data_IF_575285087868
#
_entry.id   IF_575285087868
#
_cell.length_a   1.000
_cell.length_b   1.000
_cell.length_c   1.000
_cell.angle_alpha   90.00
_cell.angle_beta   90.00
_cell.angle_gamma   90.00
#
_symmetry.space_group_name_H-M   'P 1'
#
loop_
_entity.id
_entity.type
_entity.pdbx_description
1 polymer ?
#
# COMPACT_ATOMS: atom_id res chain seq x y z
N UNK A 1 -13.61 -32.55 19.51
CA UNK A 1 -13.26 -30.86 18.92
C UNK A 1 -12.89 -30.75 18.25
N UNK A 2 -12.40 -31.23 17.11
CA UNK A 2 -11.64 -31.03 15.70
C UNK A 2 -12.00 -29.38 15.23
N UNK A 3 -10.97 -28.36 15.57
CA UNK A 3 -11.31 -27.05 14.96
C UNK A 3 -11.25 -27.76 13.42
N UNK A 4 -11.61 -27.33 12.12
CA UNK A 4 -11.11 -27.52 11.12
C UNK A 4 -10.64 -26.14 10.78
N UNK A 5 -9.58 -26.04 10.58
CA UNK A 5 -8.54 -25.17 9.83
C UNK A 5 -9.06 -24.93 8.70
N UNK A 6 -10.09 -23.84 8.16
CA UNK A 6 -10.02 -23.13 6.51
C UNK A 6 -9.17 -23.15 6.26
N UNK A 7 -8.91 -24.04 4.89
CA UNK A 7 -7.43 -24.03 3.96
C UNK A 7 -7.32 -22.53 3.83
N UNK A 8 -5.59 -22.28 3.58
CA UNK A 8 -5.38 -21.14 2.81
C UNK A 8 -5.45 -21.19 1.89
N UNK A 9 -6.71 -20.23 1.04
CA UNK A 9 -6.89 -20.01 -0.27
C UNK A 9 -6.12 -19.50 -0.70
N UNK A 10 -5.10 -19.55 -1.95
CA UNK A 10 -4.63 -19.06 -2.67
C UNK A 10 -5.07 -18.04 -3.74
N UNK A 11 -4.71 -16.68 -3.25
CA UNK A 11 -5.46 -15.42 -3.32
C UNK A 11 -4.95 -15.50 -5.22
N UNK A 12 -5.81 -15.98 -5.96
CA UNK A 12 -5.39 -15.66 -7.23
C UNK A 12 -6.29 -14.60 -7.70
N UNK A 13 -5.80 -13.59 -8.43
CA UNK A 13 -6.06 -11.91 -8.43
C UNK A 13 -7.39 -12.16 -8.98
N UNK A 14 -8.26 -11.93 -8.29
CA UNK A 14 -10.11 -11.92 -8.38
C UNK A 14 -10.04 -10.81 -8.30
N UNK A 15 -10.81 -9.46 -9.27
CA UNK A 15 -10.55 -8.39 -9.61
C UNK A 15 -12.12 -7.89 -8.65
N UNK A 16 -12.83 -8.82 -8.44
CA UNK A 16 -13.83 -8.57 -7.59
C UNK A 16 -14.72 -8.54 -6.39
N UNK A 17 -13.40 -8.23 -5.38
CA UNK A 17 -13.75 -8.17 -4.27
C UNK A 17 -14.11 -6.76 -4.12
N UNK A 18 -13.72 -5.96 -4.83
CA UNK A 18 -14.37 -4.73 -4.03
C UNK A 18 -15.85 -4.71 -4.58
N UNK A 19 -17.14 -5.14 -5.47
CA UNK A 19 -17.80 -5.46 -5.50
C UNK A 19 -18.68 -5.43 -4.62
N UNK A 20 -18.48 -6.77 -3.31
CA UNK A 20 -18.80 -6.95 -2.14
C UNK A 20 -19.40 -5.75 -0.91
N UNK A 21 -18.07 -5.44 -1.08
CA UNK A 21 -18.28 -3.91 -0.28
C UNK A 21 -18.53 -2.81 -0.70
N UNK A 22 -18.92 -2.54 -2.39
CA UNK A 22 -19.84 -1.28 -2.40
C UNK A 22 -21.35 -1.43 -2.65
N UNK A 23 -21.41 -3.35 -3.00
CA UNK A 23 -22.97 -3.94 -2.75
C UNK A 23 -23.50 -3.80 -1.23
N UNK A 24 -23.08 -4.06 -0.18
CA UNK A 24 -23.44 -3.55 0.93
C UNK A 24 -23.54 -2.23 1.03
N UNK A 25 -22.97 -1.47 0.99
CA UNK A 25 -23.00 -0.04 1.03
C UNK A 25 -23.99 0.36 0.42
N UNK A 26 -24.35 0.11 -1.28
CA UNK A 26 -25.84 0.54 -1.75
C UNK A 26 -26.54 -0.44 -1.42
N UNK A 27 -26.77 -1.33 -0.55
CA UNK A 27 -27.37 -2.11 -0.02
C UNK A 27 -28.47 -1.08 1.43
N UNK A 28 -26.97 -0.86 1.92
CA UNK A 28 -27.90 -0.10 3.31
C UNK A 28 -28.18 1.33 2.63
N UNK A 29 -27.75 2.20 1.80
CA UNK A 29 -28.27 3.02 1.54
C UNK A 29 -29.56 3.19 1.15
N UNK A 30 -29.57 1.81 0.03
CA UNK A 30 -30.65 1.88 -0.52
C UNK A 30 -32.07 1.28 0.47
N UNK A 31 -31.43 1.10 1.71
CA UNK A 31 -32.48 0.58 2.88
C UNK A 31 -32.61 1.63 3.56
N UNK A 32 -31.36 2.38 3.63
CA UNK A 32 -32.14 3.60 4.77
C UNK A 32 -33.19 5.05 3.91
N UNK A 33 -32.99 4.78 2.16
CA UNK A 33 -33.93 5.49 1.31
C UNK A 33 -35.31 5.00 1.14
N UNK A 34 -35.39 3.35 1.21
CA UNK A 34 -36.82 2.93 1.14
C UNK A 34 -37.20 2.59 2.47
N UNK A 35 -36.86 2.80 3.82
CA UNK A 35 -37.92 2.96 5.13
C UNK A 35 -38.14 4.47 4.92
N UNK A 36 -37.33 5.31 5.02
CA UNK A 36 -37.62 6.69 5.86
C UNK A 36 -37.97 7.89 4.29
N UNK A 37 -38.01 7.45 3.31
CA UNK A 37 -38.24 8.24 2.33
C UNK A 37 -40.21 7.33 1.36
N UNK A 38 -40.06 6.12 2.01
CA UNK A 38 -41.12 5.24 1.81
C UNK A 38 -40.77 4.99 0.24
N UNK A 39 -39.49 4.59 -0.52
CA UNK A 39 -39.97 4.88 -1.55
C UNK A 39 -39.54 2.82 -2.15
N UNK A 40 -40.29 2.25 -3.21
CA UNK A 40 -40.49 1.26 -3.95
C UNK A 40 -39.23 0.89 -3.55
N UNK A 41 -39.00 -0.71 -3.71
CA UNK A 41 -37.28 -1.28 -3.42
C UNK A 41 -36.45 -0.91 -4.31
N UNK A 42 -37.03 -0.93 -5.66
CA UNK A 42 -36.44 -1.13 -6.93
C UNK A 42 -35.57 0.55 -7.30
N UNK A 43 -36.64 1.94 -6.92
CA UNK A 43 -36.95 2.97 -6.64
C UNK A 43 -35.84 3.95 -5.92
N UNK A 44 -35.57 3.13 -4.16
CA UNK A 44 -34.52 3.27 -3.18
C UNK A 44 -33.09 2.73 -3.75
N UNK A 45 -32.99 1.90 -4.10
CA UNK A 45 -32.20 1.22 -5.59
C UNK A 45 -30.93 1.97 -6.11
N UNK A 46 -32.35 2.59 -7.13
CA UNK A 46 -32.01 3.17 -8.53
C UNK A 46 -31.35 4.45 -7.72
N UNK A 47 -31.81 5.16 -6.96
CA UNK A 47 -31.57 6.21 -6.15
C UNK A 47 -30.48 6.13 -5.43
N UNK A 48 -30.05 5.17 -4.67
CA UNK A 48 -28.63 4.55 -4.30
C UNK A 48 -27.73 4.83 -5.06
N UNK A 49 -27.99 4.21 -6.16
CA UNK A 49 -26.83 3.99 -7.18
C UNK A 49 -26.31 5.40 -7.51
N UNK A 50 -27.33 6.55 -7.52
CA UNK A 50 -27.08 7.55 -8.03
C UNK A 50 -26.30 8.56 -7.18
N UNK A 51 -26.70 8.35 -5.89
CA UNK A 51 -26.00 9.03 -4.87
C UNK A 51 -24.68 9.01 -4.76
N UNK A 52 -24.55 7.44 -4.50
CA UNK A 52 -22.69 6.92 -4.57
C UNK A 52 -22.44 7.13 -5.65
N UNK A 53 -23.07 7.13 -6.91
CA UNK A 53 -21.92 7.79 -7.96
C UNK A 53 -21.90 9.15 -7.71
N UNK A 54 -22.69 10.00 -7.23
CA UNK A 54 -22.15 11.41 -7.07
C UNK A 54 -21.38 11.74 -5.61
N UNK A 55 -21.47 11.10 -4.39
CA UNK A 55 -21.26 11.15 -3.58
C UNK A 55 -19.30 10.95 -3.54
N UNK A 56 -19.05 10.30 -4.08
CA UNK A 56 -17.55 9.58 -4.19
C UNK A 56 -17.12 7.86 -4.96
N UNK A 57 -16.54 8.60 -5.98
CA UNK A 57 -15.78 7.98 -6.79
C UNK A 57 -16.25 7.95 -8.39
N UNK A 58 -15.27 7.60 -9.07
CA UNK A 58 -15.33 7.67 -10.99
C UNK A 58 -15.73 5.91 -10.50
N UNK A 59 -16.79 5.60 -11.96
CA UNK A 59 -17.67 4.67 -12.11
C UNK A 59 -17.15 3.66 -11.39
N UNK A 60 -16.13 2.53 -10.52
CA UNK A 60 -15.53 1.43 -10.30
C UNK A 60 -15.55 1.47 -9.06
N UNK A 61 -15.97 1.96 -8.05
CA UNK A 61 -16.56 0.97 -6.29
C UNK A 61 -15.66 1.01 -5.34
N UNK A 62 -14.64 0.73 -6.07
CA UNK A 62 -13.59 0.68 -5.34
C UNK A 62 -12.80 2.14 -5.22
N UNK A 63 -11.81 2.98 -4.37
CA UNK A 63 -10.60 3.74 -5.23
C UNK A 63 -9.97 2.54 -5.76
N UNK A 64 -10.09 2.76 -7.09
CA UNK A 64 -8.60 1.50 -7.78
C UNK A 64 -7.49 2.30 -7.53
N UNK A 65 -7.41 2.90 -7.22
CA UNK A 65 -6.35 3.66 -6.02
C UNK A 65 -5.85 2.59 -4.63
N UNK A 66 -7.13 2.45 -3.72
CA UNK A 66 -6.63 1.33 -2.72
C UNK A 66 -6.23 0.12 -3.01
N UNK A 67 -6.95 -0.73 -3.81
CA UNK A 67 -7.12 -2.26 -4.36
C UNK A 67 -5.34 -1.93 -4.82
N UNK A 68 -5.55 -1.23 -5.85
CA UNK A 68 -3.80 -0.69 -6.43
C UNK A 68 -2.66 -1.01 -5.45
N UNK A 69 -2.74 -0.14 -4.56
CA UNK A 69 -2.11 0.43 -3.77
C UNK A 69 -1.61 -1.15 -2.40
N UNK A 70 -2.56 -1.94 -2.04
CA UNK A 70 -2.30 -3.08 -1.67
C UNK A 70 -1.65 -4.09 -2.27
N UNK A 71 -1.90 -4.06 -3.67
CA UNK A 71 -1.36 -4.64 -4.76
C UNK A 71 0.40 -4.62 -4.70
N UNK A 72 1.03 -3.32 -5.17
CA UNK A 72 1.59 -2.34 -5.20
C UNK A 72 2.77 -2.80 -3.89
N UNK A 73 2.17 -2.66 -2.75
CA UNK A 73 2.95 -3.21 -1.16
C UNK A 73 3.18 -4.86 -1.72
N UNK A 74 2.01 -5.41 -1.41
CA UNK A 74 2.46 -6.93 -1.88
C UNK A 74 3.55 -7.35 -2.80
N UNK A 75 3.41 -6.77 -3.68
CA UNK A 75 4.81 -6.63 -4.53
C UNK A 75 6.20 -6.33 -4.26
N UNK A 76 5.95 -5.38 -3.93
CA UNK A 76 7.24 -4.74 -3.04
C UNK A 76 8.19 -5.27 -1.78
N UNK A 77 6.84 -5.56 -1.32
CA UNK A 77 7.52 -6.69 0.45
C UNK A 77 8.01 -8.26 -0.45
N UNK A 78 7.28 -8.46 -1.38
CA UNK A 78 7.89 -10.06 -2.08
C UNK A 78 9.36 -8.96 -2.85
N UNK A 79 9.68 -8.49 -3.76
CA UNK A 79 10.57 -8.00 -4.30
C UNK A 79 11.64 -7.72 -2.68
N UNK A 80 11.03 -6.96 -1.72
CA UNK A 80 12.49 -6.61 -0.85
C UNK A 80 12.72 -7.89 0.12
N UNK A 81 12.02 -9.51 0.14
CA UNK A 81 12.25 -10.53 0.40
C UNK A 81 13.48 -11.19 -0.37
N UNK A 82 13.24 -11.39 -1.70
CA UNK A 82 13.98 -11.26 -2.64
C UNK A 82 15.57 -11.18 -3.16
N UNK A 83 15.41 -9.06 -2.80
CA UNK A 83 16.32 -8.39 -3.05
C UNK A 83 17.57 -9.00 -1.51
N UNK A 84 17.35 -8.81 -0.38
CA UNK A 84 17.57 -9.09 1.22
C UNK A 84 18.22 -10.59 1.14
N UNK A 85 17.80 -11.69 0.47
CA UNK A 85 18.64 -12.74 0.10
C UNK A 85 19.80 -12.53 -1.54
N UNK A 86 19.44 -12.08 -2.31
CA UNK A 86 20.68 -11.56 -2.80
C UNK A 86 21.43 -10.78 -3.02
N UNK A 87 21.55 -9.93 -2.14
CA UNK A 87 22.13 -9.08 -1.09
C UNK A 87 23.07 -9.94 -0.29
N UNK A 88 22.59 -10.60 0.47
CA UNK A 88 23.49 -11.65 1.53
C UNK A 88 23.93 -12.34 0.81
N UNK A 89 23.92 -12.95 -0.31
CA UNK A 89 24.69 -13.51 -1.20
C UNK A 89 25.86 -13.38 -1.65
N UNK A 90 26.11 -11.49 -1.82
CA UNK A 90 27.06 -11.27 -2.16
C UNK A 90 28.22 -10.76 -1.29
N UNK A 91 27.85 -10.76 0.31
CA UNK A 91 28.41 -10.58 0.82
C UNK A 91 28.93 -12.22 2.21
N UNK A 92 28.02 -13.31 1.82
CA UNK A 92 28.33 -14.55 2.71
C UNK A 92 28.78 -14.72 2.36
N UNK A 93 30.01 -15.87 3.16
CA UNK A 93 31.06 -16.66 2.35
C UNK A 93 32.60 -15.94 1.45
N UNK A 94 32.27 -15.05 1.27
CA UNK A 94 33.57 -13.72 0.95
C UNK A 94 34.44 -13.22 1.58
N UNK A 95 35.64 -13.73 1.49
CA UNK A 95 36.51 -13.26 2.21
C UNK A 95 37.21 -12.25 1.59
N UNK A 96 36.30 -11.57 0.44
CA UNK A 96 37.33 -10.65 -0.43
C UNK A 96 36.21 -9.30 -0.28
N UNK A 97 35.05 -9.26 0.89
CA UNK A 97 34.14 -8.21 0.56
C UNK A 97 34.35 -6.96 1.31
N UNK A 98 34.40 -5.62 0.80
CA UNK A 98 35.27 -5.20 1.96
C UNK A 98 34.45 -4.75 2.87
N UNK A 99 35.53 -5.04 4.20
CA UNK A 99 35.36 -4.84 5.58
C UNK A 99 34.41 -3.66 5.56
N UNK A 100 34.69 -2.16 5.57
CA UNK A 100 33.80 -0.68 5.30
C UNK A 100 32.92 -1.07 4.75
N UNK A 101 32.42 -1.87 3.99
CA UNK A 101 31.16 -2.05 3.32
C UNK A 101 30.46 -3.26 4.13
N UNK A 102 30.75 -4.12 4.86
CA UNK A 102 29.85 -5.03 5.07
C UNK A 102 28.69 -4.94 6.00
N UNK A 103 29.65 -3.58 6.95
CA UNK A 103 28.26 -3.32 7.95
C UNK A 103 26.99 -2.67 7.51
N UNK A 104 27.28 -1.81 6.38
CA UNK A 104 26.57 -1.48 5.49
C UNK A 104 25.66 -2.38 5.00
N UNK A 105 26.01 -3.27 4.54
CA UNK A 105 25.07 -4.20 3.88
C UNK A 105 24.50 -5.28 4.74
N UNK A 106 24.69 -5.23 5.65
CA UNK A 106 24.33 -6.15 7.05
C UNK A 106 23.02 -5.32 7.22
N UNK A 107 23.17 -4.05 7.05
CA UNK A 107 22.00 -3.10 7.61
C UNK A 107 20.77 -2.99 7.08
N UNK A 108 21.09 -2.82 5.45
CA UNK A 108 20.82 -2.70 3.95
C UNK A 108 19.76 -4.83 4.00
N UNK A 109 20.10 -5.57 4.39
CA UNK A 109 19.41 -6.73 4.58
C UNK A 109 18.59 -6.36 5.31
N UNK A 110 18.92 -6.35 6.39
CA UNK A 110 17.92 -6.27 7.80
C UNK A 110 16.82 -5.16 7.25
N UNK A 111 16.98 -3.68 7.02
CA UNK A 111 15.95 -2.71 6.17
C UNK A 111 15.23 -3.23 5.00
N UNK A 112 15.57 -4.45 4.11
CA UNK A 112 15.20 -5.14 2.98
C UNK A 112 13.94 -6.30 4.32
N UNK A 113 14.82 -6.97 4.96
CA UNK A 113 13.58 -7.42 5.39
C UNK A 113 12.58 -7.45 6.50
N UNK A 114 12.75 -6.66 7.06
CA UNK A 114 11.45 -5.59 7.73
C UNK A 114 10.67 -5.32 7.02
N UNK A 115 10.95 -4.77 5.77
CA UNK A 115 10.01 -4.00 5.05
C UNK A 115 9.23 -5.29 4.77
N UNK A 116 9.78 -6.10 3.88
CA UNK A 116 9.48 -7.33 3.84
C UNK A 116 8.38 -8.24 4.75
N UNK A 117 8.59 -7.72 5.63
CA UNK A 117 7.14 -8.35 7.01
C UNK A 117 6.18 -6.95 7.03
N UNK A 118 6.56 -5.87 6.79
CA UNK A 118 5.05 -4.96 6.74
C UNK A 118 5.65 -4.36 7.67
N UNK A 119 7.14 -4.49 8.75
CA UNK A 119 7.87 -3.84 9.39
C UNK A 119 8.58 -2.76 9.09
N UNK A 120 8.31 -1.66 8.33
CA UNK A 120 8.26 -0.48 7.62
C UNK A 120 8.55 0.70 8.78
N UNK A 121 7.25 0.56 10.13
CA UNK A 121 7.62 1.35 10.75
C UNK A 121 9.12 1.13 11.86
N UNK A 122 9.65 -0.36 11.97
CA UNK A 122 10.07 -0.89 12.62
C UNK A 122 11.99 -0.28 11.89
N UNK A 123 11.70 0.32 11.04
CA UNK A 123 13.20 0.58 10.03
C UNK A 123 13.55 2.25 10.36
N UNK A 124 14.37 2.02 11.63
CA UNK A 124 14.86 3.26 11.41
C UNK A 124 15.45 4.61 10.41
N UNK A 125 14.67 4.64 10.16
CA UNK A 125 14.83 5.90 9.54
C UNK A 125 15.35 7.32 10.05
N UNK A 126 16.73 6.91 10.13
CA UNK A 126 17.82 7.65 10.81
C UNK A 126 17.84 9.42 9.47
N UNK A 127 18.32 10.44 10.26
CA UNK A 127 18.42 11.59 9.17
C UNK A 127 19.35 11.27 8.13
N UNK A 128 20.34 10.37 8.49
CA UNK A 128 21.18 9.78 7.11
C UNK A 128 20.14 8.80 6.05
N UNK A 129 19.36 8.17 6.50
CA UNK A 129 18.40 7.09 5.67
C UNK A 129 17.76 8.28 5.24
N UNK A 130 16.41 9.02 5.88
CA UNK A 130 16.16 10.34 5.12
C UNK A 130 16.90 10.99 3.99
N UNK A 131 18.01 11.18 4.48
CA UNK A 131 18.69 12.28 3.03
C UNK A 131 19.09 11.18 2.29
N UNK A 132 19.41 10.20 2.26
CA UNK A 132 20.11 8.83 1.30
C UNK A 132 18.35 8.50 0.55
N UNK A 133 17.80 8.64 0.83
CA UNK A 133 16.05 8.32 -0.07
C UNK A 133 15.87 9.76 -0.68
N UNK A 134 16.28 10.40 -0.20
CA UNK A 134 15.95 11.91 -1.03
C UNK A 134 17.08 11.74 -2.03
N UNK A 135 18.01 11.73 -1.95
CA UNK A 135 19.38 11.62 -2.30
C UNK A 135 18.66 10.30 -3.73
N UNK A 136 18.13 9.09 -3.14
CA UNK A 136 18.40 8.30 -4.09
C UNK A 136 17.17 8.75 -5.53
N UNK A 137 16.15 8.94 -4.67
CA UNK A 137 15.15 10.17 -5.71
C UNK A 137 15.41 10.59 -6.84
N UNK A 138 16.22 11.72 -6.39
CA UNK A 138 16.98 12.65 -6.78
C UNK A 138 17.92 12.14 -8.21
N UNK A 139 18.81 11.41 -7.89
CA UNK A 139 19.47 10.60 -8.78
C UNK A 139 18.81 9.96 -9.71
N UNK A 140 17.42 9.04 -9.95
CA UNK A 140 16.74 8.37 -10.68
C UNK A 140 15.33 8.85 -11.26
N UNK A 141 15.98 10.88 -11.09
CA UNK A 141 15.14 11.98 -11.58
C UNK A 141 13.60 11.69 -11.49
N UNK A 142 13.20 11.17 -9.79
CA UNK A 142 12.22 11.41 -9.46
C UNK A 142 12.04 12.47 -8.82
N UNK A 143 10.50 12.63 -8.87
CA UNK A 143 10.77 14.14 -7.70
C UNK A 143 10.90 14.01 -5.94
N UNK A 144 11.89 14.27 -5.52
CA UNK A 144 12.16 14.23 -3.78
C UNK A 144 10.73 14.77 -3.24
N UNK A 145 10.21 15.22 -3.85
CA UNK A 145 8.85 15.80 -3.36
C UNK A 145 7.52 14.57 -3.25
N UNK A 146 8.00 13.62 -4.01
CA UNK A 146 7.43 12.61 -3.72
C UNK A 146 7.19 11.82 -2.32
N UNK A 147 8.22 12.52 -1.24
CA UNK A 147 7.24 12.92 -0.02
C UNK A 147 5.55 12.56 0.16
N UNK A 148 5.83 11.95 1.47
CA UNK A 148 4.14 11.98 2.08
C UNK A 148 2.76 12.87 1.63
N UNK A 149 3.63 14.49 1.94
CA UNK A 149 2.94 15.73 1.40
C UNK A 149 2.30 16.14 0.12
N UNK A 150 3.08 15.42 -1.25
CA UNK A 150 2.19 15.69 -2.58
C UNK A 150 1.85 14.57 -2.44
N UNK A 151 1.95 13.28 -2.33
CA UNK A 151 1.10 11.70 -1.83
C UNK A 151 -0.60 12.11 -1.42
N UNK A 152 0.03 12.83 -0.50
CA UNK A 152 -1.20 13.58 0.41
C UNK A 152 -1.77 14.65 -0.58
N UNK A 153 -1.16 15.46 -1.47
CA UNK A 153 -1.49 16.38 -1.83
C UNK A 153 -2.32 15.88 -3.23
N UNK A 154 -1.30 15.52 -3.73
CA UNK A 154 -1.95 14.57 -5.26
C UNK A 154 -3.17 13.73 -4.85
N UNK A 155 -3.41 13.30 -4.02
CA UNK A 155 -4.68 12.81 -3.73
C UNK A 155 -5.11 12.99 -2.22
N UNK A 156 -5.90 14.59 -2.49
CA UNK A 156 -7.31 14.83 -1.43
C UNK A 156 -8.19 13.65 -1.04
N UNK A 157 -7.80 12.18 -1.01
CA UNK A 157 -8.36 11.34 -1.03
C UNK A 157 -9.36 11.37 0.42
N UNK A 158 -10.05 12.18 0.89
CA UNK A 158 -11.68 11.96 1.29
C UNK A 158 -11.75 11.59 2.83
N UNK A 159 -11.23 11.76 4.05
CA UNK A 159 -12.57 12.18 5.31
C UNK A 159 -12.99 13.51 4.41
N UNK A 160 -14.24 13.69 4.41
CA UNK A 160 -15.24 14.79 3.99
C UNK A 160 -15.68 14.74 5.08
N UNK A 161 -15.58 15.76 5.83
CA UNK A 161 -16.75 16.29 7.29
C UNK A 161 -18.22 15.78 6.86
N UNK A 162 -18.55 15.24 7.55
CA UNK A 162 -19.97 14.38 7.44
C UNK A 162 -20.98 15.51 7.25
N UNK A 163 -20.88 16.43 7.57
CA UNK A 163 -21.80 18.08 7.58
C UNK A 163 -21.46 18.18 6.23
N UNK A 164 -20.51 18.61 5.16
CA UNK A 164 -20.27 18.88 4.18
C UNK A 164 -21.07 17.60 2.91
N UNK A 165 -20.91 16.35 3.55
CA UNK A 165 -21.39 15.48 2.24
C UNK A 165 -22.81 15.07 2.53
N UNK A 166 -23.14 15.73 4.04
CA UNK A 166 -24.73 15.63 4.45
C UNK A 166 -25.52 16.69 3.53
N UNK A 167 -24.42 17.97 3.07
CA UNK A 167 -24.59 18.82 2.53
C UNK A 167 -25.13 18.80 0.84
N UNK A 168 -24.29 17.78 0.36
CA UNK A 168 -24.25 17.56 -1.41
C UNK A 168 -25.85 16.41 -1.11
N UNK A 169 -25.77 15.67 -0.38
CA UNK A 169 -27.26 14.82 -0.36
C UNK A 169 -28.28 15.45 -0.09
N UNK A 170 -28.11 16.40 0.65
CA UNK A 170 -29.65 16.97 1.01
C UNK A 170 -29.77 17.79 -0.74
N UNK A 171 -28.23 17.90 -1.17
CA UNK A 171 -28.84 19.08 -2.74
C UNK A 171 -29.55 17.88 -3.84
N UNK A 172 -29.14 16.96 -3.45
CA UNK A 172 -29.27 15.77 -4.68
C UNK A 172 -31.01 15.08 -4.05
N UNK A 173 -31.38 15.13 -3.06
CA UNK A 173 -32.75 14.52 -2.09
C UNK A 173 -33.81 15.81 -2.27
N UNK A 174 -33.44 16.50 -2.77
CA UNK A 174 -33.97 18.17 -2.47
C UNK A 174 -35.35 17.65 -2.88
N UNK A 175 -35.89 16.52 -3.77
CA UNK A 175 -37.36 16.65 -4.30
C UNK A 175 -38.20 15.48 -3.43
N UNK A 176 -37.57 15.20 -2.45
CA UNK A 176 -38.36 14.34 -1.32
C UNK A 176 -38.71 15.50 -0.05
N UNK A 177 -38.47 16.72 -0.02
CA UNK A 177 -38.72 18.05 0.81
C UNK A 177 -38.07 17.40 2.29
N UNK A 178 -38.94 17.46 3.36
CA UNK A 178 -38.29 17.49 4.88
C UNK A 178 -37.16 16.75 5.14
N UNK A 179 -37.76 15.43 4.56
CA UNK A 179 -37.21 13.71 4.69
C UNK A 179 -35.55 14.42 4.48
N UNK A 180 -35.65 14.88 3.52
CA UNK A 180 -33.80 14.99 2.94
C UNK A 180 -32.54 15.17 3.38
N UNK A 181 -33.03 16.32 5.05
CA UNK A 181 -32.39 16.58 5.51
C UNK A 181 -31.92 15.38 6.68
N UNK A 182 -32.67 14.91 7.41
CA UNK A 182 -32.40 13.61 8.58
C UNK A 182 -31.52 12.63 7.35
N UNK A 183 -32.53 11.80 6.10
CA UNK A 183 -31.90 11.22 5.05
C UNK A 183 -30.47 11.44 5.01
N UNK A 184 -30.05 12.25 4.46
CA UNK A 184 -28.77 13.25 3.96
C UNK A 184 -27.65 12.77 5.04
N UNK A 185 -28.25 13.06 6.31
CA UNK A 185 -27.26 13.17 7.59
C UNK A 185 -26.93 11.85 8.23
N UNK A 186 -28.23 10.89 7.99
CA UNK A 186 -28.16 9.34 8.32
C UNK A 186 -27.07 8.85 7.51
N UNK A 187 -27.25 8.78 5.75
CA UNK A 187 -26.21 8.30 4.89
C UNK A 187 -24.95 8.51 4.86
N UNK A 188 -25.03 10.06 5.42
CA UNK A 188 -23.86 10.60 5.36
C UNK A 188 -22.48 10.21 6.73
N UNK A 189 -23.84 9.83 7.43
CA UNK A 189 -22.89 9.44 8.96
C UNK A 189 -22.42 7.53 8.59
N UNK A 190 -23.34 7.11 7.57
CA UNK A 190 -23.11 5.52 7.31
C UNK A 190 -21.65 5.83 7.34
N UNK A 191 -21.07 4.44 7.54
CA UNK A 191 -19.16 4.04 7.29
C UNK A 191 -18.93 4.38 6.02
N UNK A 192 -18.32 5.81 5.73
CA UNK A 192 -17.77 5.92 4.74
C UNK A 192 -16.43 5.07 3.90
N UNK A 193 -16.37 4.68 2.71
CA UNK A 193 -15.00 4.26 2.11
C UNK A 193 -13.91 5.43 1.49
N UNK A 194 -14.28 6.40 2.69
CA UNK A 194 -13.36 7.21 2.37
C UNK A 194 -11.80 7.21 3.95
N UNK A 195 -11.12 8.32 3.42
CA UNK A 195 -9.34 7.53 3.87
C UNK A 195 -9.82 6.79 5.60
N UNK A 196 -9.51 5.30 5.23
CA UNK A 196 -9.18 4.47 6.32
C UNK A 196 -7.81 5.13 6.53
N UNK A 197 -7.47 5.15 7.61
CA UNK A 197 -6.38 5.36 8.11
C UNK A 197 -5.12 4.61 7.69
N UNK A 198 -5.84 3.02 7.33
CA UNK A 198 -5.33 2.35 6.56
C UNK A 198 -4.84 2.81 5.30
N UNK A 199 -5.35 3.27 4.59
CA UNK A 199 -5.14 3.92 2.95
C UNK A 199 -3.72 4.88 3.05
N UNK A 200 -4.12 5.72 4.36
CA UNK A 200 -2.82 6.19 4.07
C UNK A 200 -1.56 5.77 4.66
N UNK A 201 -1.96 4.65 5.87
CA UNK A 201 -0.62 3.53 5.95
C UNK A 201 -0.44 2.92 4.55
N UNK A 202 -0.89 2.15 3.37
CA UNK A 202 -0.75 2.03 2.69
C UNK A 202 0.01 2.96 1.54
N UNK A 203 -0.11 4.39 1.25
CA UNK A 203 0.62 5.48 0.90
C UNK A 203 2.33 5.36 1.76
N UNK A 204 1.99 5.42 2.94
CA UNK A 204 3.19 5.64 3.88
C UNK A 204 4.11 4.33 3.33
N UNK A 205 3.65 2.91 3.21
CA UNK A 205 4.10 2.12 3.27
C UNK A 205 4.65 1.56 1.71
N UNK A 206 3.96 2.15 0.74
CA UNK A 206 4.47 2.35 -0.50
C UNK A 206 5.44 3.05 -0.71
N UNK A 207 5.54 4.23 0.18
CA UNK A 207 6.60 5.40 0.07
C UNK A 207 7.74 4.86 0.79
N UNK A 208 7.78 4.35 1.94
CA UNK A 208 8.98 3.42 2.92
C UNK A 208 9.53 2.36 1.95
N UNK A 209 8.71 1.36 1.28
CA UNK A 209 9.32 0.45 0.20
C UNK A 209 10.40 1.06 -0.81
N UNK A 210 9.27 1.83 -1.82
CA UNK A 210 9.90 2.65 -3.03
C UNK A 210 11.21 3.68 -2.26
N UNK A 211 11.01 4.14 -1.44
CA UNK A 211 12.50 5.20 -0.88
C UNK A 211 13.70 4.45 -0.74
N UNK A 212 13.41 3.20 0.35
CA UNK A 212 14.68 2.17 0.56
C UNK A 212 14.65 1.54 -0.61
N UNK A 213 13.96 1.13 -2.09
CA UNK A 213 14.97 0.72 -2.98
C UNK A 213 15.56 1.39 -3.97
N UNK A 214 15.17 2.87 -3.76
CA UNK A 214 15.70 4.21 -4.30
C UNK A 214 17.44 4.49 -3.50
N UNK A 215 17.71 4.55 -2.39
CA UNK A 215 18.53 4.11 -1.03
C UNK A 215 19.17 3.00 -1.92
N UNK A 216 18.91 1.78 -1.60
CA UNK A 216 19.80 0.74 -1.95
C UNK A 216 19.87 0.49 -3.45
N UNK A 217 19.66 1.33 -4.37
CA UNK A 217 20.09 1.35 -5.60
C UNK A 217 21.10 2.26 -5.86
N UNK A 218 20.98 3.71 -4.84
CA UNK A 218 22.22 4.77 -4.82
C UNK A 218 23.61 4.05 -3.96
N UNK A 219 23.16 3.53 -3.11
CA UNK A 219 24.22 2.40 -2.08
C UNK A 219 25.15 1.52 -3.46
N UNK A 220 24.13 0.64 -3.99
CA UNK A 220 25.00 -0.58 -4.41
C UNK A 220 25.84 0.45 -5.87
N UNK A 221 25.19 1.54 -6.89
CA UNK A 221 26.17 1.96 -7.38
C UNK A 221 27.30 2.64 -7.06
N UNK A 222 27.40 2.87 -6.18
CA UNK A 222 28.49 3.37 -5.06
C UNK A 222 29.53 1.92 -4.82
N UNK A 223 29.20 1.02 -4.51
CA UNK A 223 29.56 -0.15 -4.62
C UNK A 223 30.57 -0.59 -5.93
N UNK A 224 29.84 -0.16 -7.23
CA UNK A 224 30.24 -0.66 -8.30
C UNK A 224 30.95 0.12 -8.90
N UNK A 225 31.16 1.64 -8.03
CA UNK A 225 32.39 2.44 -8.69
C UNK A 225 33.67 1.94 -8.03
N UNK A 226 33.71 1.38 -6.93
CA UNK A 226 34.89 1.01 -6.40
C UNK A 226 35.37 -0.07 -6.82
N UNK A 227 37.35 0.51 -7.17
CA UNK A 227 38.29 -0.32 -7.78
C UNK A 227 38.27 -1.57 -7.70
N UNK A 228 37.94 -1.90 -6.12
CA UNK A 228 38.41 -3.25 -5.47
C UNK A 228 36.84 -3.96 -5.63
N UNK A 229 35.51 -3.69 -6.42
CA UNK A 229 34.33 -4.61 -6.57
C UNK A 229 35.08 -5.49 -7.68
N UNK A 230 34.51 -6.77 -7.30
CA UNK A 230 34.95 -8.11 -8.04
C UNK A 230 34.33 -8.12 -9.31
N UNK A 231 34.87 -8.12 -10.59
CA UNK A 231 34.82 -8.44 -11.65
C UNK A 231 33.37 -9.29 -11.90
N UNK A 232 33.41 -10.49 -11.14
CA UNK A 232 32.86 -11.72 -11.54
C UNK A 232 31.35 -11.25 -10.80
N UNK A 233 30.83 -10.55 -9.84
CA UNK A 233 30.02 -10.27 -9.49
C UNK A 233 29.09 -8.92 -9.96
N UNK A 234 29.53 -8.00 -10.65
CA UNK A 234 29.56 -6.66 -11.35
C UNK A 234 28.12 -6.86 -12.35
N UNK A 235 27.96 -7.65 -13.22
CA UNK A 235 27.07 -7.89 -13.74
C UNK A 235 25.38 -8.45 -12.62
N UNK A 236 25.83 -9.55 -11.84
CA UNK A 236 24.74 -9.47 -11.10
C UNK A 236 24.54 -8.44 -9.66
N UNK A 237 25.31 -7.95 -9.88
CA UNK A 237 24.74 -6.22 -8.80
C UNK A 237 24.23 -5.44 -9.66
N UNK A 238 24.80 -5.07 -11.36
CA UNK A 238 24.06 -4.08 -11.98
C UNK A 238 22.63 -4.83 -11.87
N UNK A 239 22.27 -6.15 -12.41
CA UNK A 239 21.01 -6.64 -12.50
C UNK A 239 20.25 -6.04 -11.35
N UNK A 240 20.98 -6.40 -9.77
CA UNK A 240 19.85 -6.12 -8.69
C UNK A 240 20.01 -4.50 -8.87
N UNK A 241 20.73 -3.68 -8.82
CA UNK A 241 20.70 -2.37 -8.95
C UNK A 241 19.23 -1.91 -9.91
N UNK A 242 19.25 -2.28 -11.27
CA UNK A 242 18.59 -2.22 -11.75
C UNK A 242 17.18 -2.69 -11.43
N UNK A 243 16.69 -3.59 -10.92
CA UNK A 243 15.16 -4.22 -9.98
C UNK A 243 15.23 -3.00 -9.30
N UNK A 244 16.11 -2.58 -8.38
CA UNK A 244 15.97 -1.88 -7.07
C UNK A 244 15.28 -0.53 -7.96
N UNK A 245 16.34 0.41 -8.90
CA UNK A 245 15.40 1.17 -9.71
C UNK A 245 14.07 1.11 -10.26
N UNK A 246 13.51 -0.14 -10.73
CA UNK A 246 12.16 -0.50 -10.92
C UNK A 246 11.29 -0.52 -10.28
N UNK A 247 11.64 -1.08 -8.50
CA UNK A 247 10.93 -0.83 -7.67
C UNK A 247 10.99 0.16 -7.46
N UNK A 248 11.87 0.98 -7.07
CA UNK A 248 11.13 2.28 -6.85
C UNK A 248 10.62 3.59 -7.57
N UNK A 249 10.20 3.38 -8.59
CA UNK A 249 9.74 3.90 -9.86
C UNK A 249 8.20 3.18 -9.57
N UNK A 250 8.14 2.32 -9.09
CA UNK A 250 6.67 1.37 -8.98
C UNK A 250 6.17 0.67 -10.80
N UNK A 251 7.91 0.53 -11.69
CA UNK A 251 7.57 -0.56 -12.42
C UNK A 251 7.13 -1.89 -12.16
N UNK A 252 6.67 -2.69 -13.12
CA UNK A 252 6.47 -4.25 -12.77
C UNK A 252 7.79 -4.46 -12.63
N UNK A 253 8.10 -5.53 -11.55
CA UNK A 253 9.12 -6.43 -11.33
C UNK A 253 8.82 -7.65 -12.02
N UNK A 254 10.15 -8.10 -12.84
CA UNK A 254 9.96 -8.92 -13.74
C UNK A 254 9.68 -10.24 -13.09
N UNK A 255 9.38 -11.70 -13.58
CA UNK A 255 8.67 -12.74 -13.28
C UNK A 255 9.61 -13.94 -12.19
N UNK A 256 10.06 -13.21 -11.50
CA UNK A 256 10.60 -14.32 -10.31
C UNK A 256 9.53 -14.58 -9.35
N UNK A 257 8.65 -14.57 -9.25
CA UNK A 257 7.43 -14.44 -8.82
C UNK A 257 7.52 -16.08 -7.89
N UNK A 258 8.12 -16.75 -8.13
CA UNK A 258 7.53 -18.30 -7.23
C UNK A 258 9.47 -18.07 -6.49
N UNK A 259 10.39 -17.68 -6.29
CA UNK A 259 11.23 -17.28 -5.90
C UNK A 259 10.75 -16.36 -4.65
N UNK A 260 10.42 -14.93 -5.38
CA UNK A 260 9.96 -13.85 -4.42
C UNK A 260 8.71 -14.23 -3.10
N UNK A 261 8.02 -15.08 -3.47
CA UNK A 261 7.27 -15.85 -2.76
C UNK A 261 7.68 -16.68 -1.75
N UNK A 262 8.73 -17.52 -2.14
CA UNK A 262 9.69 -18.27 -1.18
C UNK A 262 10.36 -17.51 -0.11
N UNK A 263 11.07 -16.95 -1.10
CA UNK A 263 11.81 -15.65 0.07
C UNK A 263 10.89 -14.75 1.34
N UNK A 264 9.83 -14.73 1.03
CA UNK A 264 8.46 -14.01 1.56
C UNK A 264 8.40 -14.48 2.42
N UNK A 265 7.79 -16.22 2.58
CA UNK A 265 7.46 -16.97 3.17
C UNK A 265 8.68 -17.22 4.39
N UNK A 266 9.58 -17.52 4.11
CA UNK A 266 10.77 -18.23 4.21
C UNK A 266 10.86 -16.96 6.04
N UNK A 267 10.61 -15.48 5.44
CA UNK A 267 10.75 -14.48 6.77
C UNK A 267 9.39 -14.53 7.61
N UNK A 268 8.47 -15.59 7.17
CA UNK A 268 7.23 -15.80 8.33
C UNK A 268 6.52 -14.47 7.34
N UNK A 269 6.91 -13.72 6.77
CA UNK A 269 5.58 -12.92 6.27
C UNK A 269 4.71 -13.60 5.33
N UNK A 270 3.24 -12.79 5.69
CA UNK A 270 2.36 -13.10 5.11
C UNK A 270 2.41 -13.04 3.62
N UNK A 271 1.96 -14.50 3.16
CA UNK A 271 1.99 -14.85 1.43
C UNK A 271 0.84 -14.47 0.64
N UNK A 272 0.25 -13.47 1.40
CA UNK A 272 -1.50 -12.45 1.03
C UNK A 272 -1.39 -11.33 1.68
N UNK A 273 -1.71 -10.33 0.86
CA UNK A 273 -2.40 -9.28 1.98
C UNK A 273 -3.88 -8.76 1.79
N UNK A 274 -4.58 -9.48 2.01
CA UNK A 274 -6.12 -8.75 2.06
C UNK A 274 -6.34 -7.32 2.76
N UNK A 275 -7.31 -6.83 2.30
CA UNK A 275 -8.05 -5.99 3.13
C UNK A 275 -7.95 -5.90 4.26
N UNK A 276 -8.45 -6.79 4.63
CA UNK A 276 -9.01 -7.32 6.22
C UNK A 276 -7.90 -7.34 7.10
N UNK A 277 -6.91 -8.36 6.64
CA UNK A 277 -5.50 -8.54 6.88
C UNK A 277 -4.50 -6.91 6.81
N UNK A 278 -4.66 -6.17 6.50
CA UNK A 278 -3.77 -4.81 6.20
C UNK A 278 -5.03 -3.74 7.17
N UNK A 279 -5.85 -3.77 7.22
CA UNK A 279 -6.80 -2.93 7.97
C UNK A 279 -6.70 -3.49 9.48
N UNK A 280 -6.69 -4.92 9.64
CA UNK A 280 -6.14 -5.32 11.18
C UNK A 280 -4.70 -5.30 11.34
N UNK A 281 -4.14 -5.38 10.58
CA UNK A 281 -2.89 -4.87 10.93
C UNK A 281 -2.85 -3.45 11.80
N UNK A 282 -3.36 -2.40 10.62
CA UNK A 282 -3.15 -0.55 11.23
C UNK A 282 -4.15 -1.30 12.31
N UNK A 283 -5.18 -0.94 12.52
CA UNK A 283 -5.86 -1.48 13.97
C UNK A 283 -5.17 -1.60 15.07
N UNK A 284 -4.64 -2.37 14.69
CA UNK A 284 -3.61 -3.06 16.04
C UNK A 284 -2.36 -2.65 16.33
N UNK A 285 -1.97 -0.91 15.34
CA UNK A 285 -0.72 -0.45 15.55
C UNK A 285 0.27 -1.58 15.15
N UNK A 286 0.14 -2.76 14.45
CA UNK A 286 1.52 -3.49 13.92
C UNK A 286 1.77 -2.49 12.67
N UNK A 287 1.36 -1.53 12.04
CA UNK A 287 1.75 -0.63 10.55
C UNK A 287 1.37 0.13 10.86
N UNK A 288 2.33 1.26 11.07
CA UNK A 288 2.67 2.44 10.39
C UNK A 288 3.37 3.50 11.46
N UNK A 289 3.11 4.78 11.02
CA UNK A 289 3.94 6.01 11.80
C UNK A 289 2.73 6.52 12.82
N UNK A 290 1.46 6.30 12.61
CA UNK A 290 0.48 5.93 13.58
C UNK A 290 0.86 5.31 15.00
N UNK A 291 1.63 3.85 14.70
CA UNK A 291 1.99 2.97 15.58
C UNK A 291 3.61 3.68 16.96
N UNK A 292 2.71 4.56 17.53
CA UNK A 292 3.27 5.35 18.64
C UNK A 292 2.57 5.68 19.04
N UNK A 293 2.14 6.33 20.44
CA UNK A 293 2.13 4.99 21.70
C UNK A 293 0.78 4.62 22.45
#
# INVERSE_FOLDING_TARGET
MTTATAPAVKYFRDRRRGFEDVQLHHDAVAGILSDRLNLPDNDARNLAADLIRKDSLPENGITPHYARALDDIYELRRAAAYEARVLEAHYEGISSFPKTRYGVAVQSVDRLRMLARGEYAAVEFTPSVRRGIRDGFKALGLDGTLTNDEYEQEQPLLVEDPAVRASRFRALLAEHGDAADEVATEIATLPYSGRSGAYSEAVTEIYSLRGIFAFEAENLRQHLEMKTFPKSRRGFAEEQRNRFIAAAQGEPLAEESVSQERELKRLGASTTLSRAEFEAGVENGLWGWMATD
#
